data_IF_733235774546
#
_entry.id   IF_733235774546
#
_cell.length_a   1.000
_cell.length_b   1.000
_cell.length_c   1.000
_cell.angle_alpha   90.00
_cell.angle_beta   90.00
_cell.angle_gamma   90.00
#
_symmetry.space_group_name_H-M   'P 1'
#
loop_
_entity.id
_entity.type
_entity.pdbx_description
1 polymer ?
#
# COMPACT_ATOMS: atom_id res chain seq x y z
N UNK A 1 15.29 -24.57 31.37
CA UNK A 1 15.94 -24.07 29.92
C UNK A 1 14.62 -23.44 29.54
N UNK A 2 14.33 -21.75 29.99
CA UNK A 2 13.07 -20.89 29.75
C UNK A 2 13.18 -20.40 28.34
N UNK A 3 12.85 -20.96 26.80
CA UNK A 3 12.91 -20.31 25.69
C UNK A 3 12.69 -18.73 25.73
N UNK A 4 14.02 -18.35 25.58
CA UNK A 4 14.31 -16.84 24.92
C UNK A 4 13.83 -16.74 23.34
N UNK A 5 12.40 -17.06 23.57
CA UNK A 5 12.13 -16.47 21.78
C UNK A 5 12.99 -15.29 21.40
N UNK A 6 13.58 -15.65 20.73
CA UNK A 6 14.70 -15.25 19.95
C UNK A 6 13.54 -13.55 19.28
N UNK A 7 14.42 -12.26 20.41
CA UNK A 7 13.71 -10.95 19.88
C UNK A 7 14.53 -10.99 19.02
N UNK A 8 13.14 -10.89 17.60
CA UNK A 8 13.48 -10.60 16.38
C UNK A 8 13.36 -9.16 16.30
N UNK A 9 14.86 -8.22 15.98
CA UNK A 9 14.75 -6.62 16.10
C UNK A 9 13.78 -6.21 14.86
N UNK A 10 13.11 -4.86 15.40
CA UNK A 10 12.13 -4.36 14.44
C UNK A 10 12.72 -3.88 12.82
N UNK A 11 13.53 -4.02 12.58
CA UNK A 11 13.96 -4.13 11.26
C UNK A 11 13.82 -5.35 10.79
N UNK A 12 14.07 -6.87 11.01
CA UNK A 12 13.87 -7.43 10.24
C UNK A 12 12.71 -7.96 10.04
N UNK A 13 11.58 -7.68 11.25
CA UNK A 13 10.22 -7.70 11.29
C UNK A 13 9.32 -6.81 10.01
N UNK A 14 10.04 -5.72 9.92
CA UNK A 14 9.93 -4.78 9.12
C UNK A 14 10.54 -5.11 7.62
N UNK A 15 11.59 -5.62 7.48
CA UNK A 15 12.06 -6.56 6.22
C UNK A 15 11.04 -7.63 5.71
N UNK A 16 10.72 -8.34 6.54
CA UNK A 16 9.62 -9.44 6.01
C UNK A 16 8.23 -8.64 5.67
N UNK A 17 8.17 -8.10 7.09
CA UNK A 17 6.73 -7.56 6.36
C UNK A 17 6.49 -6.65 4.92
N UNK A 18 7.56 -5.68 4.39
CA UNK A 18 7.99 -5.13 3.44
C UNK A 18 7.97 -6.49 2.23
N UNK A 19 8.62 -7.46 2.16
CA UNK A 19 8.49 -8.43 1.07
C UNK A 19 7.46 -9.77 0.84
N UNK A 20 6.46 -9.70 2.16
CA UNK A 20 5.42 -10.61 1.66
C UNK A 20 4.22 -9.54 1.49
N UNK A 21 4.03 -8.31 2.34
CA UNK A 21 2.98 -7.28 1.46
C UNK A 21 3.11 -6.74 -0.07
N UNK A 22 3.88 -6.61 -0.47
CA UNK A 22 3.90 -5.78 -1.60
C UNK A 22 3.78 -6.31 -3.14
N UNK A 23 3.56 -8.11 -3.16
CA UNK A 23 2.70 -8.69 -4.15
C UNK A 23 1.67 -8.40 -3.86
N UNK A 24 0.74 -8.71 -3.04
CA UNK A 24 -0.53 -8.90 -2.57
C UNK A 24 -1.08 -7.08 -2.72
N UNK A 25 -0.43 -5.87 -1.77
CA UNK A 25 -0.56 -4.50 -2.24
C UNK A 25 -0.36 -4.29 -3.79
N UNK A 26 -0.04 -4.64 -4.44
CA UNK A 26 0.26 -4.42 -5.51
C UNK A 26 -1.09 -5.22 -6.76
N UNK A 27 -1.36 -6.37 -6.56
CA UNK A 27 -2.52 -7.28 -7.15
C UNK A 27 -3.81 -6.52 -6.45
N UNK A 28 -3.81 -5.82 -5.10
CA UNK A 28 -5.35 -5.28 -5.10
C UNK A 28 -4.86 -3.84 -5.58
N UNK A 29 -3.93 -3.26 -5.59
CA UNK A 29 -4.12 -2.07 -6.29
C UNK A 29 -4.32 -2.29 -7.84
N UNK A 30 -4.08 -3.21 -8.52
CA UNK A 30 -4.26 -3.39 -10.08
C UNK A 30 -5.92 -3.45 -10.37
N UNK A 31 -6.41 -4.55 -9.15
CA UNK A 31 -7.84 -4.99 -9.00
C UNK A 31 -8.73 -3.99 -9.04
N UNK A 32 -8.19 -2.80 -7.64
CA UNK A 32 -9.07 -1.88 -7.89
C UNK A 32 -9.13 -0.31 -8.90
N UNK A 33 -7.80 -0.37 -8.83
CA UNK A 33 -7.57 0.48 -10.54
C UNK A 33 -8.70 -0.37 -11.85
N UNK A 34 -8.38 -1.11 -12.34
CA UNK A 34 -9.68 -1.95 -12.71
C UNK A 34 -11.17 -1.27 -12.31
N UNK A 35 -11.57 -1.59 -11.25
CA UNK A 35 -13.15 -1.56 -10.35
C UNK A 35 -13.07 0.39 -10.45
N UNK A 36 -12.15 0.73 -10.19
CA UNK A 36 -12.75 2.53 -10.01
C UNK A 36 -12.28 3.43 -11.64
N UNK A 37 -11.64 2.82 -12.30
CA UNK A 37 -12.00 2.90 -13.79
C UNK A 37 -11.91 2.62 -14.59
N UNK A 38 -13.57 1.88 -14.58
CA UNK A 38 -14.41 1.90 -15.69
C UNK A 38 -13.90 0.06 -16.54
N UNK A 39 -12.96 -0.21 -15.66
CA UNK A 39 -12.57 -1.59 -16.42
C UNK A 39 -11.14 -1.55 -16.94
N UNK A 40 -10.59 -0.17 -17.03
CA UNK A 40 -9.08 -0.13 -17.96
C UNK A 40 -8.07 -0.77 -16.79
N UNK A 41 -7.23 -1.56 -17.35
CA UNK A 41 -6.13 -2.47 -16.64
C UNK A 41 -4.88 -1.54 -16.74
N UNK A 42 -4.31 -1.85 -15.72
CA UNK A 42 -2.97 -1.36 -14.93
C UNK A 42 -2.12 -1.88 -15.93
N UNK A 43 -1.46 -1.21 -17.08
CA UNK A 43 -0.38 -2.11 -17.97
C UNK A 43 0.93 -1.58 -17.54
N UNK A 44 1.31 -1.52 -16.74
CA UNK A 44 2.53 -1.06 -16.24
C UNK A 44 3.44 -0.12 -17.35
N UNK A 45 2.81 0.35 -18.00
CA UNK A 45 3.72 0.60 -19.16
C UNK A 45 3.59 2.83 -18.43
N UNK A 46 4.98 3.75 -19.13
CA UNK A 46 5.01 4.96 -18.66
C UNK A 46 3.98 5.96 -18.66
N UNK A 47 3.16 5.52 -20.28
CA UNK A 47 1.99 6.44 -20.24
C UNK A 47 0.73 6.36 -19.32
N UNK A 48 0.77 4.80 -19.12
CA UNK A 48 -0.26 4.51 -17.84
C UNK A 48 -0.47 5.39 -16.16
N UNK A 49 1.01 5.65 -16.01
CA UNK A 49 1.47 6.45 -14.72
C UNK A 49 1.66 7.55 -14.73
N UNK A 50 2.00 7.85 -15.99
CA UNK A 50 2.17 9.76 -15.93
C UNK A 50 0.95 10.15 -16.16
N UNK A 51 -0.12 9.46 -16.87
CA UNK A 51 -1.55 9.68 -16.71
C UNK A 51 -2.46 9.75 -15.29
N UNK A 52 -2.03 8.61 -14.49
CA UNK A 52 -2.53 8.32 -13.61
C UNK A 52 -1.66 9.83 -12.47
N UNK A 53 -0.60 9.78 -12.99
CA UNK A 53 -0.15 11.40 -11.99
C UNK A 53 -1.15 12.36 -12.35
N UNK A 54 -1.33 12.69 -13.55
CA UNK A 54 -1.56 13.92 -13.79
C UNK A 54 -3.12 14.07 -13.47
N UNK A 55 -3.91 13.13 -13.54
CA UNK A 55 -5.44 13.07 -13.81
C UNK A 55 -5.67 12.82 -12.10
N UNK A 56 -5.15 11.62 -11.52
CA UNK A 56 -5.37 11.23 -9.80
C UNK A 56 -4.83 11.96 -9.22
N UNK A 57 -3.36 11.63 -9.08
CA UNK A 57 -2.66 12.08 -7.99
C UNK A 57 -2.42 13.97 -8.27
N UNK A 58 -2.54 14.39 -8.86
CA UNK A 58 -2.27 15.97 -8.96
C UNK A 58 -3.72 16.25 -8.28
N UNK A 59 -4.80 15.85 -8.96
CA UNK A 59 -6.12 16.25 -8.18
C UNK A 59 -6.31 16.13 -7.01
N UNK A 60 -6.14 15.11 -5.92
CA UNK A 60 -6.36 14.21 -5.17
C UNK A 60 -5.24 14.99 -4.06
N UNK A 61 -5.52 15.98 -3.43
CA UNK A 61 -4.71 16.09 -2.48
C UNK A 61 -4.57 15.42 -1.02
N UNK A 62 -5.09 14.29 -0.93
CA UNK A 62 -4.94 13.06 0.24
C UNK A 62 -3.67 11.93 -0.39
N UNK A 63 -3.97 11.91 -1.76
CA UNK A 63 -2.25 11.39 -2.23
C UNK A 63 -1.03 12.13 -2.03
N UNK A 64 -0.49 12.42 -0.51
CA UNK A 64 0.54 12.67 -0.72
C UNK A 64 1.60 12.08 -0.64
N UNK A 65 2.41 11.78 -1.94
CA UNK A 65 3.06 11.25 -2.35
C UNK A 65 4.32 12.32 -2.29
N UNK A 66 6.14 11.75 -1.78
CA UNK A 66 7.64 12.20 -2.11
C UNK A 66 7.89 12.20 -3.76
N UNK A 67 8.50 13.09 -4.09
CA UNK A 67 9.09 13.54 -5.54
C UNK A 67 9.26 11.99 -6.36
N UNK A 68 10.01 11.49 -5.10
CA UNK A 68 10.61 10.04 -5.87
C UNK A 68 9.68 9.26 -5.77
N UNK A 69 8.79 8.82 -4.95
CA UNK A 69 7.54 8.37 -5.37
C UNK A 69 6.74 8.25 -6.17
N UNK A 70 6.45 9.97 -6.55
CA UNK A 70 5.58 9.97 -8.04
C UNK A 70 6.70 9.88 -8.84
N UNK A 71 7.93 9.65 -9.24
CA UNK A 71 8.57 9.62 -10.67
C UNK A 71 8.37 8.24 -10.34
N UNK A 72 8.35 7.36 -9.44
CA UNK A 72 8.49 5.94 -9.42
C UNK A 72 7.13 5.18 -9.86
N UNK A 73 6.00 6.07 -9.35
CA UNK A 73 4.41 5.67 -10.27
C UNK A 73 4.12 6.36 -11.95
N UNK A 74 5.05 7.61 -12.34
CA UNK A 74 5.01 8.29 -13.33
C UNK A 74 5.68 7.00 -14.11
N UNK A 75 6.85 6.47 -13.61
CA UNK A 75 7.42 5.41 -14.62
C UNK A 75 6.18 4.04 -14.77
N UNK A 76 5.21 3.99 -14.72
CA UNK A 76 4.42 3.36 -14.42
C UNK A 76 4.31 1.53 -14.09
N UNK A 77 5.67 1.36 -14.22
CA UNK A 77 6.10 -0.06 -12.80
C UNK A 77 5.72 -0.60 -11.99
N UNK A 78 4.43 -0.78 -11.33
CA UNK A 78 3.95 -1.31 -10.39
C UNK A 78 4.77 -2.35 -9.75
N UNK A 79 5.72 -3.09 -10.28
CA UNK A 79 7.10 -3.48 -9.56
C UNK A 79 8.21 -2.98 -8.74
N UNK A 80 8.24 -1.81 -9.48
CA UNK A 80 9.14 -0.87 -8.72
C UNK A 80 8.58 0.27 -7.23
N UNK A 81 7.49 0.00 -6.81
CA UNK A 81 6.23 0.52 -6.09
C UNK A 81 7.12 -0.51 -4.82
N UNK A 82 7.33 0.63 -3.51
CA UNK A 82 7.21 0.22 -2.29
C UNK A 82 6.08 0.14 -1.64
N UNK A 83 6.27 -0.44 -0.52
CA UNK A 83 4.85 -0.45 0.65
C UNK A 83 4.14 0.64 0.77
N UNK A 84 5.06 1.67 0.89
CA UNK A 84 4.47 2.84 1.10
C UNK A 84 4.07 3.73 0.35
N UNK A 85 4.56 3.87 -0.68
CA UNK A 85 3.76 4.34 -2.13
C UNK A 85 2.53 3.42 -2.33
N UNK A 86 2.62 1.90 -2.46
CA UNK A 86 1.20 1.11 -2.53
C UNK A 86 -0.27 1.65 -1.70
N UNK A 87 0.19 1.64 -0.18
CA UNK A 87 -0.76 1.80 0.88
C UNK A 87 -1.57 2.79 0.67
N UNK A 88 -0.38 4.04 0.33
CA UNK A 88 -0.84 5.34 0.36
C UNK A 88 -2.12 5.67 -1.23
N UNK A 89 -1.40 5.22 -2.30
CA UNK A 89 -2.40 5.04 -3.08
C UNK A 89 -3.89 4.02 -3.40
N UNK A 90 -3.75 3.15 -2.52
CA UNK A 90 -4.67 1.92 -2.00
C UNK A 90 -5.63 2.86 -1.36
N UNK A 91 -5.12 3.26 0.02
CA UNK A 91 -6.37 4.23 0.96
C UNK A 91 -6.73 5.19 0.43
N UNK A 92 -6.09 6.16 -0.65
CA UNK A 92 -6.79 7.50 -0.78
C UNK A 92 -7.34 7.50 -2.76
N UNK A 93 -7.19 6.68 -3.33
CA UNK A 93 -7.54 6.54 -5.09
C UNK A 93 -9.28 7.30 -4.65
N UNK A 94 -9.62 7.75 -5.44
CA UNK A 94 -11.30 8.14 -5.69
C UNK A 94 -11.71 7.03 -6.06
N UNK A 95 -12.88 6.32 -4.96
CA UNK A 95 -13.55 5.46 -5.54
C UNK A 95 -14.61 6.02 -6.72
N UNK A 96 -15.06 4.54 -7.40
CA UNK A 96 -16.00 4.85 -7.91
C UNK A 96 -17.50 5.51 -8.12
N UNK A 97 -18.41 6.29 -8.01
CA UNK A 97 -19.55 6.76 -7.74
C UNK A 97 -20.17 5.31 -8.04
N UNK A 98 -20.45 4.44 -8.81
CA UNK A 98 -20.99 3.63 -9.46
C UNK A 98 -20.71 2.06 -8.65
N UNK A 99 -20.20 1.98 -7.66
CA UNK A 99 -19.71 0.80 -7.36
C UNK A 99 -21.30 0.71 -6.45
N UNK A 100 -21.18 -0.78 -6.36
CA UNK A 100 -22.74 -1.69 -5.46
C UNK A 100 -22.34 -1.88 -3.86
N UNK A 101 -23.01 -1.98 -3.19
CA UNK A 101 -23.29 -1.62 -1.97
C UNK A 101 -22.31 -2.76 -1.44
N UNK A 102 -22.28 -4.10 -2.13
CA UNK A 102 -21.08 -5.42 -1.78
C UNK A 102 -19.92 -4.77 -1.78
N UNK A 103 -19.51 -4.17 -3.22
CA UNK A 103 -18.34 -3.40 -3.24
C UNK A 103 -17.86 -2.67 -2.22
N UNK A 104 -18.38 -1.78 -1.90
CA UNK A 104 -17.68 -0.85 -1.00
C UNK A 104 -17.96 -1.26 0.09
N UNK A 105 -18.68 -2.38 1.18
CA UNK A 105 -18.40 -2.99 2.20
C UNK A 105 -17.20 -3.51 2.42
N UNK A 106 -17.08 -4.71 1.08
CA UNK A 106 -15.38 -4.91 1.04
C UNK A 106 -14.38 -4.15 0.82
N UNK A 107 -14.56 -3.13 0.21
CA UNK A 107 -13.28 -2.02 -0.04
C UNK A 107 -13.23 -1.47 1.60
N UNK A 108 -14.31 -1.05 2.20
CA UNK A 108 -14.34 -0.52 3.80
C UNK A 108 -13.37 -1.98 4.68
N UNK A 109 -13.42 -3.07 4.73
CA UNK A 109 -12.93 -3.58 5.12
C UNK A 109 -11.72 -3.97 4.88
N UNK A 110 -11.10 -3.77 3.75
CA UNK A 110 -9.98 -3.77 3.53
C UNK A 110 -8.90 -2.66 3.57
N UNK A 111 -9.61 -1.31 3.49
CA UNK A 111 -9.22 -0.17 4.22
C UNK A 111 -8.82 -0.33 5.59
N UNK A 112 -9.59 -1.05 6.21
CA UNK A 112 -9.28 -1.01 7.70
C UNK A 112 -8.41 -1.51 7.44
N UNK A 113 -7.81 -2.77 7.28
CA UNK A 113 -6.78 -4.21 7.21
C UNK A 113 -4.97 -2.96 6.37
N UNK A 114 -5.59 -1.97 5.42
CA UNK A 114 -4.80 -1.61 5.01
C UNK A 114 -4.26 -0.52 5.87
N UNK A 115 -5.15 0.54 6.83
CA UNK A 115 -4.50 1.26 7.50
C UNK A 115 -3.90 0.21 9.00
N UNK A 116 -4.38 -0.52 9.52
CA UNK A 116 -3.83 -1.28 10.04
C UNK A 116 -2.01 -1.72 10.24
N UNK A 117 -2.17 -2.32 8.66
CA UNK A 117 -0.42 -2.70 7.65
C UNK A 117 0.20 -1.22 8.22
N UNK A 118 -0.24 0.09 7.86
CA UNK A 118 0.22 1.22 7.95
C UNK A 118 0.54 1.10 9.50
N UNK A 119 -0.06 1.37 10.31
CA UNK A 119 0.22 1.77 11.67
C UNK A 119 1.74 0.37 12.22
N UNK A 120 1.01 -0.53 11.96
CA UNK A 120 1.93 -1.34 12.48
C UNK A 120 3.72 -1.44 11.70
N UNK A 121 3.49 -1.25 10.35
CA UNK A 121 5.02 -0.44 9.86
C UNK A 121 5.25 0.63 10.20
N UNK A 122 4.62 1.86 10.45
CA UNK A 122 4.99 3.03 11.47
C UNK A 122 5.94 2.77 12.69
N UNK A 123 4.81 1.46 13.51
CA UNK A 123 5.42 1.88 14.44
C UNK A 123 6.95 0.86 14.79
N UNK A 124 7.04 0.24 13.66
CA UNK A 124 8.80 -0.89 13.46
C UNK A 124 9.10 0.15 12.97
N UNK A 125 9.54 0.87 12.18
CA UNK A 125 10.17 2.04 11.55
C UNK A 125 10.50 3.14 12.55
N UNK A 126 9.49 3.57 13.45
CA UNK A 126 10.50 4.88 14.23
C UNK A 126 10.62 3.98 15.45
N UNK A 127 11.12 2.80 15.53
CA UNK A 127 11.28 1.78 16.48
C UNK A 127 12.60 0.63 16.30
N UNK A 128 12.91 0.75 15.00
CA UNK A 128 13.78 -0.14 14.37
C UNK A 128 14.79 -0.75 14.97
N UNK A 129 15.14 -0.21 15.62
CA UNK A 129 16.30 -0.97 16.68
C UNK A 129 15.93 -1.29 18.15
N UNK A 130 14.60 -1.58 18.36
CA UNK A 130 13.91 -2.00 19.36
C UNK A 130 13.27 -2.99 18.97
N UNK A 131 13.01 -4.44 19.65
CA UNK A 131 11.83 -5.41 20.03
C UNK A 131 10.61 -4.96 20.07
N UNK A 132 9.46 -5.44 19.19
CA UNK A 132 8.38 -4.97 19.23
C UNK A 132 7.52 -6.39 19.68
N UNK A 133 6.56 -6.80 20.60
CA UNK A 133 6.58 -8.12 21.07
C UNK A 133 5.92 -8.78 19.93
N UNK A 134 5.79 -9.86 20.28
CA UNK A 134 4.66 -10.54 19.20
C UNK A 134 2.94 -10.23 19.66
N UNK A 135 2.71 -10.25 20.61
CA UNK A 135 1.09 -9.22 20.72
C UNK A 135 0.79 -7.91 20.09
N UNK A 136 1.87 -7.43 20.20
CA UNK A 136 1.64 -6.30 19.26
C UNK A 136 2.18 -6.29 17.47
N UNK A 137 2.72 -7.44 17.02
CA UNK A 137 2.83 -7.57 15.55
C UNK A 137 1.62 -8.14 14.82
N UNK A 138 0.70 -8.93 16.00
CA UNK A 138 -0.21 -9.83 15.37
C UNK A 138 -1.79 -9.22 15.78
#
# INVERSE_FOLDING_TARGET
MTNKLSEVRNYFKLELLIARSRISLRHLFKNRYVLFNNGQVWNDSPTCGNNYVTNVIAKNKKINLTPVQKTSVSNGNSDEWDVTTLTALLLFIDRSKTLSTSEIQQIDEEDKLLQQLREIRNKLAHNATKSVDDVQFN
#
